data_IF_573725466761
#
_entry.id   IF_573725466761
#
_cell.length_a   1.000
_cell.length_b   1.000
_cell.length_c   1.000
_cell.angle_alpha   90.00
_cell.angle_beta   90.00
_cell.angle_gamma   90.00
#
_symmetry.space_group_name_H-M   'P 1'
#
loop_
_entity.id
_entity.type
_entity.pdbx_description
1 polymer ?
#
# COMPACT_ATOMS: atom_id res chain seq x y z
N UNK A 1 -8.05 19.02 16.42
CA UNK A 1 -8.31 17.72 15.95
C UNK A 1 -9.94 17.44 17.41
N UNK A 2 -10.70 17.11 16.95
CA UNK A 2 -11.77 16.39 17.61
C UNK A 2 -11.20 15.45 19.03
N UNK A 3 -11.49 15.37 19.98
CA UNK A 3 -11.06 14.41 20.97
C UNK A 3 -11.53 12.93 20.27
N UNK A 4 -12.79 12.73 19.86
CA UNK A 4 -13.20 11.76 19.21
C UNK A 4 -12.56 11.37 17.97
N UNK A 5 -11.77 12.23 16.98
CA UNK A 5 -11.15 11.55 16.25
C UNK A 5 -9.50 10.66 16.58
N UNK A 6 -9.40 11.64 17.96
CA UNK A 6 -8.03 10.87 18.11
C UNK A 6 -8.35 9.62 18.54
N UNK A 7 -9.56 9.25 19.46
CA UNK A 7 -9.70 8.43 20.15
C UNK A 7 -10.22 7.11 18.59
N UNK A 8 -10.57 7.45 17.70
CA UNK A 8 -10.67 6.19 16.03
C UNK A 8 -9.45 5.87 15.79
N UNK A 9 -8.68 7.25 15.86
CA UNK A 9 -6.93 6.63 15.44
C UNK A 9 -6.12 5.90 16.52
N UNK A 10 -6.02 5.95 17.88
CA UNK A 10 -5.71 5.25 18.96
C UNK A 10 -6.44 3.99 19.10
N UNK A 11 -7.72 3.50 19.00
CA UNK A 11 -8.61 2.33 18.59
C UNK A 11 -8.05 1.75 17.20
N UNK A 12 -7.41 2.08 16.48
CA UNK A 12 -7.54 1.78 15.20
C UNK A 12 -5.72 1.13 14.66
N UNK A 13 -5.08 1.74 15.99
CA UNK A 13 -3.83 1.38 16.28
C UNK A 13 -3.31 0.33 16.92
N UNK A 14 -4.52 0.28 18.22
CA UNK A 14 -4.24 -0.57 18.91
C UNK A 14 -5.04 -1.77 18.24
N UNK A 15 -6.35 -1.60 17.68
CA UNK A 15 -6.84 -2.44 17.07
C UNK A 15 -6.09 -3.54 15.75
N UNK A 16 -5.31 -2.92 14.87
CA UNK A 16 -4.42 -2.94 14.12
C UNK A 16 -3.19 -4.10 14.18
N UNK A 17 -2.62 -3.83 15.09
CA UNK A 17 -1.67 -3.78 16.17
C UNK A 17 -2.30 -5.55 17.04
N UNK A 18 -2.93 -5.18 18.06
CA UNK A 18 -3.85 -6.89 18.63
C UNK A 18 -4.69 -7.84 17.37
N UNK A 19 -4.81 -7.08 16.42
CA UNK A 19 -4.98 -8.40 14.98
C UNK A 19 -3.98 -8.92 14.40
N UNK A 20 -3.03 -7.92 14.58
CA UNK A 20 -1.50 -8.82 13.92
C UNK A 20 -0.97 -9.45 14.41
N UNK A 21 -0.80 -9.09 16.04
CA UNK A 21 -0.21 -10.12 17.15
C UNK A 21 -1.22 -11.12 17.06
N UNK A 22 -2.19 -11.49 16.80
CA UNK A 22 -3.14 -12.49 17.32
C UNK A 22 -2.07 -14.04 15.88
N UNK A 23 -1.82 -13.24 15.04
CA UNK A 23 -1.09 -14.50 13.89
C UNK A 23 0.02 -14.59 14.27
N UNK A 24 0.99 -14.07 15.62
CA UNK A 24 2.75 -14.09 15.77
C UNK A 24 2.33 -16.17 16.82
N UNK A 25 1.63 -16.42 16.97
CA UNK A 25 1.46 -17.75 17.65
C UNK A 25 1.86 -18.89 16.84
N UNK A 26 1.48 -18.57 15.43
CA UNK A 26 1.77 -20.01 14.49
C UNK A 26 2.72 -19.80 13.74
N UNK A 27 4.10 -19.29 14.03
CA UNK A 27 5.04 -19.25 13.12
C UNK A 27 6.17 -19.42 14.13
N UNK A 28 6.26 -21.38 13.70
CA UNK A 28 7.18 -22.19 14.55
C UNK A 28 8.75 -22.38 13.48
N UNK A 29 8.68 -21.65 12.14
CA UNK A 29 9.71 -21.79 11.52
C UNK A 29 9.86 -20.61 10.47
N UNK A 30 11.13 -20.38 10.44
CA UNK A 30 11.38 -19.51 8.97
C UNK A 30 10.71 -19.76 7.51
N UNK A 31 10.50 -20.77 7.00
CA UNK A 31 9.29 -20.81 6.20
C UNK A 31 7.84 -20.49 6.42
N UNK A 32 7.54 -20.73 7.62
CA UNK A 32 6.33 -20.09 8.23
C UNK A 32 6.31 -18.58 8.37
N UNK A 33 7.06 -18.02 9.08
CA UNK A 33 7.32 -16.55 8.95
C UNK A 33 7.49 -16.08 7.83
N UNK A 34 8.49 -16.27 6.87
CA UNK A 34 8.83 -15.81 5.30
C UNK A 34 7.51 -15.98 4.32
N UNK A 35 6.73 -17.59 4.25
CA UNK A 35 6.47 -17.81 3.20
C UNK A 35 4.39 -18.33 3.28
N UNK A 36 4.18 -17.35 4.76
CA UNK A 36 2.70 -17.39 5.59
C UNK A 36 1.86 -18.76 5.64
N UNK A 37 2.64 -20.00 5.84
CA UNK A 37 2.78 -21.61 5.90
C UNK A 37 1.98 -21.78 4.53
N UNK A 38 1.97 -20.90 3.88
CA UNK A 38 1.18 -20.80 2.11
C UNK A 38 -0.23 -21.57 2.24
N UNK A 39 -0.86 -21.53 3.35
CA UNK A 39 -2.09 -21.42 3.40
C UNK A 39 -3.20 -20.02 3.58
N UNK A 40 -2.31 -19.14 3.11
CA UNK A 40 -3.17 -17.72 2.58
C UNK A 40 -3.99 -18.16 1.38
N UNK A 41 -5.72 -17.60 1.39
CA UNK A 41 -5.68 -17.82 0.04
C UNK A 41 -5.60 -16.85 -1.28
N UNK A 42 -5.83 -16.82 -2.08
CA UNK A 42 -5.06 -16.72 -3.58
C UNK A 42 -5.52 -14.52 -3.79
N UNK A 43 -7.16 -14.55 -2.94
CA UNK A 43 -7.49 -13.39 -3.41
C UNK A 43 -7.09 -12.65 -1.98
N UNK A 44 -6.21 -12.70 -1.01
CA UNK A 44 -6.21 -12.35 0.18
C UNK A 44 -4.53 -11.62 -0.03
N UNK A 45 -3.63 -12.38 -1.02
CA UNK A 45 -2.38 -12.48 -1.51
C UNK A 45 -2.44 -11.19 -2.31
N UNK A 46 -3.40 -11.36 -3.10
CA UNK A 46 -3.98 -10.17 -3.98
C UNK A 46 -4.13 -9.08 -3.36
N UNK A 47 -5.09 -8.94 -2.70
CA UNK A 47 -5.52 -7.81 -1.69
C UNK A 47 -3.76 -7.03 -1.43
N UNK A 48 -3.16 -8.13 -0.23
CA UNK A 48 -2.04 -7.73 0.27
C UNK A 48 -1.44 -7.21 -0.57
N UNK A 49 -0.81 -7.73 -2.29
CA UNK A 49 0.22 -7.10 -3.00
C UNK A 49 -0.23 -5.95 -3.13
N UNK A 50 -1.92 -5.32 -3.51
CA UNK A 50 -2.35 -3.97 -3.79
C UNK A 50 -2.27 -2.92 -2.47
N UNK A 51 -2.51 -3.39 -1.20
CA UNK A 51 -2.24 -2.64 -0.21
C UNK A 51 -0.71 -2.04 0.04
N UNK A 52 -0.13 -3.06 -0.52
CA UNK A 52 1.57 -2.81 0.02
C UNK A 52 2.18 -2.14 -1.12
N UNK A 53 0.97 -1.81 -2.60
CA UNK A 53 1.50 -0.88 -3.28
C UNK A 53 0.89 0.50 -3.56
N UNK A 54 -0.06 0.05 -2.07
CA UNK A 54 -0.61 2.18 -2.39
C UNK A 54 -0.63 2.51 -1.59
N UNK A 55 -0.09 3.55 -1.62
CA UNK A 55 0.57 4.67 -1.08
C UNK A 55 -0.52 5.75 -0.66
N UNK A 56 0.25 6.54 0.19
CA UNK A 56 -0.75 7.29 1.23
C UNK A 56 -1.00 8.87 -0.08
N UNK A 57 0.49 8.96 -0.97
CA UNK A 57 0.28 9.71 -1.91
C UNK A 57 -0.33 9.80 -3.11
N UNK A 58 -0.59 8.15 -3.69
CA UNK A 58 -1.57 7.54 -4.32
C UNK A 58 -3.13 8.31 -3.97
N UNK A 59 -3.35 7.84 -2.48
CA UNK A 59 -4.72 8.43 -1.75
C UNK A 59 -4.59 10.02 -2.11
N UNK A 60 -3.66 10.75 -1.96
CA UNK A 60 -3.93 11.78 -1.87
C UNK A 60 -4.03 12.52 -3.04
N UNK A 61 -3.02 12.28 -3.98
CA UNK A 61 -2.66 12.50 -5.06
C UNK A 61 -3.37 12.38 -6.26
N UNK A 62 -4.70 11.45 -6.54
CA UNK A 62 -4.92 11.18 -7.26
C UNK A 62 -6.02 11.62 -7.83
N UNK A 63 -6.96 12.16 -6.53
CA UNK A 63 -8.26 13.59 -6.21
C UNK A 63 -7.07 14.67 -6.88
N UNK A 64 -6.20 15.01 -6.31
CA UNK A 64 -5.40 15.96 -6.74
C UNK A 64 -4.60 16.58 -8.15
N UNK A 65 -4.68 15.06 -9.00
CA UNK A 65 -4.33 14.66 -10.03
C UNK A 65 -5.72 15.26 -11.16
N UNK A 66 -6.61 14.44 -10.69
CA UNK A 66 -7.70 14.39 -11.31
C UNK A 66 -8.40 16.52 -11.39
N UNK A 67 -8.28 16.98 -10.26
CA UNK A 67 -8.78 18.04 -10.20
C UNK A 67 -7.57 19.09 -10.87
N UNK A 68 -6.54 18.62 -10.89
CA UNK A 68 -5.72 19.75 -11.53
C UNK A 68 -5.13 19.55 -13.23
N UNK A 69 -5.51 18.44 -13.64
CA UNK A 69 -5.80 17.99 -14.90
C UNK A 69 -7.01 16.75 -14.94
N UNK A 70 -6.68 15.90 -16.19
CA UNK A 70 -7.90 14.99 -16.35
C UNK A 70 -7.85 13.23 -15.97
N UNK A 71 -8.36 12.58 -16.11
CA UNK A 71 -8.39 10.74 -16.07
C UNK A 71 -7.12 10.03 -16.73
N UNK A 72 -6.61 11.22 -17.60
CA UNK A 72 -5.01 10.62 -18.23
C UNK A 72 -4.06 9.51 -17.51
N UNK A 73 -4.26 9.60 -16.22
CA UNK A 73 -3.52 9.13 -15.18
C UNK A 73 -3.62 7.17 -15.34
N UNK A 74 -5.01 7.24 -15.52
CA UNK A 74 -5.55 6.02 -15.52
C UNK A 74 -4.72 4.89 -16.32
N UNK A 75 -4.14 5.51 -17.74
CA UNK A 75 -3.44 4.73 -18.38
C UNK A 75 -2.12 4.28 -18.16
N UNK A 76 -1.67 4.89 -16.80
CA UNK A 76 -0.64 4.26 -16.08
C UNK A 76 -0.77 2.86 -15.40
N UNK A 77 -2.20 3.14 -14.89
CA UNK A 77 -3.04 2.40 -13.48
C UNK A 77 -3.37 0.65 -14.89
N UNK A 78 -3.77 1.30 -15.96
CA UNK A 78 -4.03 0.47 -16.91
C UNK A 78 -3.00 -0.84 -17.30
N UNK A 79 -1.53 0.08 -17.48
CA UNK A 79 -0.38 -0.45 -17.60
C UNK A 79 -0.10 -1.56 -16.62
N UNK A 80 0.02 -0.95 -15.42
CA UNK A 80 0.07 -1.66 -14.08
C UNK A 80 -0.44 -3.45 -14.15
N UNK A 81 -1.71 -2.81 -14.35
CA UNK A 81 -2.53 -4.32 -14.34
C UNK A 81 -2.49 -5.04 -15.73
N UNK A 82 -2.23 -4.39 -16.76
CA UNK A 82 -1.76 -5.84 -17.91
C UNK A 82 -0.17 -5.96 -17.50
N UNK A 83 0.97 -5.41 -16.89
CA UNK A 83 1.79 -5.76 -16.46
C UNK A 83 1.45 -6.86 -15.53
N UNK A 84 0.69 -7.08 -14.64
CA UNK A 84 0.27 -8.03 -13.62
C UNK A 84 0.03 -9.44 -14.58
N UNK A 85 -0.71 -9.23 -15.06
CA UNK A 85 -1.23 -10.22 -16.16
C UNK A 85 -0.01 -11.23 -17.06
N UNK A 86 0.65 -10.51 -17.23
CA UNK A 86 1.88 -10.79 -17.96
C UNK A 86 2.93 -11.82 -16.93
N UNK A 87 2.78 -11.35 -15.79
CA UNK A 87 3.83 -11.37 -14.53
C UNK A 87 3.49 -12.77 -14.47
N UNK A 88 2.12 -12.67 -13.86
CA UNK A 88 1.30 -13.73 -13.11
C UNK A 88 1.14 -14.74 -14.06
N UNK A 89 0.93 -14.80 -15.38
CA UNK A 89 1.04 -15.99 -16.71
C UNK A 89 2.14 -16.77 -16.93
N UNK A 90 3.85 -15.36 -16.98
CA UNK A 90 4.92 -15.88 -17.50
C UNK A 90 5.77 -16.56 -16.43
N UNK A 91 5.88 -15.64 -15.16
CA UNK A 91 7.06 -15.35 -14.17
C UNK A 91 6.47 -16.06 -12.73
N UNK A 92 5.40 -16.31 -12.07
CA UNK A 92 4.66 -16.59 -11.42
C UNK A 92 4.73 -18.27 -11.73
N UNK A 93 4.27 -19.34 -12.69
CA UNK A 93 4.88 -20.96 -12.94
C UNK A 93 6.14 -21.04 -12.72
N UNK A 94 7.02 -20.24 -13.14
CA UNK A 94 8.41 -20.46 -12.47
C UNK A 94 9.21 -20.91 -11.30
N UNK A 95 8.13 -19.37 -10.21
CA UNK A 95 8.62 -19.52 -9.10
C UNK A 95 8.33 -20.82 -8.28
N UNK A 96 6.98 -21.12 -8.58
CA UNK A 96 6.14 -22.01 -8.24
C UNK A 96 6.47 -23.68 -8.60
N UNK A 97 7.25 -24.30 -9.57
CA UNK A 97 8.68 -25.05 -9.93
C UNK A 97 9.49 -25.21 -9.15
N UNK A 98 9.94 -24.28 -8.26
CA UNK A 98 11.37 -24.02 -7.39
C UNK A 98 12.54 -23.82 -8.20
N UNK A 99 12.49 -23.28 -9.22
CA UNK A 99 13.53 -23.04 -10.21
C UNK A 99 13.44 -21.27 -9.85
N UNK A 100 13.36 -20.15 -9.01
CA UNK A 100 13.03 -19.37 -8.72
C UNK A 100 12.91 -18.80 -7.30
N UNK A 101 13.87 -18.11 -6.31
CA UNK A 101 13.43 -18.35 -5.45
C UNK A 101 13.06 -16.34 -4.85
N UNK A 102 13.87 -15.71 -6.29
CA UNK A 102 14.09 -13.63 -5.96
C UNK A 102 13.95 -13.51 -7.47
N UNK A 103 13.21 -12.76 -8.05
CA UNK A 103 13.44 -11.89 -9.64
C UNK A 103 15.47 -11.72 -9.49
N UNK A 104 15.77 -11.49 -8.55
CA UNK A 104 17.11 -11.27 -8.93
C UNK A 104 17.86 -12.66 -9.22
N UNK A 105 17.80 -13.87 -8.91
CA UNK A 105 18.33 -15.09 -9.20
C UNK A 105 18.14 -15.50 -10.61
N UNK A 106 16.84 -14.85 -11.36
CA UNK A 106 16.50 -15.34 -12.63
C UNK A 106 17.81 -14.28 -13.55
N UNK A 107 18.36 -13.11 -12.96
CA UNK A 107 19.33 -11.97 -13.60
C UNK A 107 20.71 -12.91 -13.56
N UNK A 108 20.63 -13.52 -12.25
CA UNK A 108 21.73 -14.32 -12.02
C UNK A 108 22.31 -15.61 -13.28
N UNK A 109 20.95 -16.19 -13.14
CA UNK A 109 21.24 -17.29 -13.82
C UNK A 109 21.39 -17.22 -15.33
N UNK A 110 20.45 -15.74 -15.67
CA UNK A 110 20.98 -15.15 -17.12
C UNK A 110 22.41 -14.63 -17.35
N UNK A 111 22.71 -13.50 -16.60
CA UNK A 111 23.82 -12.89 -16.87
C UNK A 111 25.06 -12.57 -15.69
N UNK A 112 24.81 -13.75 -14.96
CA UNK A 112 25.65 -13.97 -13.84
C UNK A 112 25.83 -13.21 -12.12
N UNK A 113 26.58 -13.50 -11.35
CA UNK A 113 26.45 -12.92 -9.85
C UNK A 113 26.58 -11.35 -10.06
N UNK A 114 27.43 -10.80 -10.90
CA UNK A 114 27.83 -9.54 -11.04
C UNK A 114 26.21 -8.87 -10.86
N UNK A 115 25.65 -9.20 -12.30
CA UNK A 115 24.46 -8.23 -12.41
C UNK A 115 23.63 -8.46 -11.34
N UNK A 116 23.04 -9.78 -10.98
CA UNK A 116 22.33 -9.22 -9.54
C UNK A 116 22.53 -8.62 -8.39
N UNK A 117 24.24 -8.35 -8.15
CA UNK A 117 24.14 -7.58 -6.92
C UNK A 117 24.24 -6.27 -7.69
N UNK A 118 24.04 -6.25 -8.75
CA UNK A 118 24.22 -4.20 -9.18
C UNK A 118 22.51 -4.21 -9.36
N UNK A 119 22.05 -4.64 -9.93
CA UNK A 119 20.06 -5.12 -9.76
C UNK A 119 20.06 -5.11 -8.60
N UNK A 120 20.70 -5.49 -7.37
CA UNK A 120 19.56 -6.20 -6.31
C UNK A 120 20.17 -4.35 -5.42
N UNK A 121 21.23 -3.79 -5.69
CA UNK A 121 21.65 -2.39 -4.54
C UNK A 121 20.69 -1.57 -5.42
N UNK A 122 20.32 -1.32 -6.78
CA UNK A 122 19.76 -0.40 -7.32
C UNK A 122 18.03 -0.72 -7.10
N UNK A 123 17.82 -1.93 -7.11
CA UNK A 123 16.42 -1.62 -6.12
C UNK A 123 16.83 -1.55 -4.83
N UNK A 124 17.83 -1.77 -3.97
CA UNK A 124 17.16 -1.60 -2.22
C UNK A 124 17.43 0.03 -2.23
N UNK A 125 18.50 0.77 -3.24
CA UNK A 125 18.42 2.19 -3.14
C UNK A 125 17.28 3.18 -3.44
N UNK A 126 16.88 2.55 -4.41
CA UNK A 126 15.41 3.39 -5.15
C UNK A 126 13.76 2.82 -3.98
N UNK A 127 14.31 1.59 -3.97
CA UNK A 127 13.28 1.26 -3.09
C UNK A 127 12.87 2.04 -1.52
N UNK A 128 14.26 2.02 -0.69
CA UNK A 128 14.28 2.77 0.29
C UNK A 128 14.41 4.54 0.10
N UNK A 129 14.81 4.95 -0.91
CA UNK A 129 14.52 6.40 -1.47
C UNK A 129 12.71 6.36 -1.65
N UNK A 130 12.23 5.87 -2.31
CA UNK A 130 10.91 5.73 -2.29
C UNK A 130 10.10 5.59 -1.36
N UNK A 131 10.15 5.01 -0.07
CA UNK A 131 9.23 4.93 1.19
C UNK A 131 10.00 6.05 1.86
N UNK A 132 11.46 6.96 1.82
CA UNK A 132 11.34 7.89 2.31
C UNK A 132 10.61 8.67 1.97
N UNK A 133 10.60 9.00 0.57
CA UNK A 133 9.29 9.96 0.21
C UNK A 133 7.41 9.63 0.45
N UNK A 134 7.54 8.67 0.65
CA UNK A 134 6.01 8.10 1.34
C UNK A 134 5.86 8.74 3.17
N UNK A 135 6.77 7.96 3.65
CA UNK A 135 6.67 8.21 5.27
C UNK A 135 6.68 9.84 5.25
N UNK A 136 7.66 10.51 4.62
CA UNK A 136 7.41 12.25 4.87
C UNK A 136 6.04 12.81 3.97
N UNK A 137 5.39 12.05 2.84
CA UNK A 137 4.21 12.66 2.76
C UNK A 137 3.26 12.23 3.46
N UNK A 138 3.05 10.92 4.31
CA UNK A 138 2.58 10.78 5.62
C UNK A 138 2.93 11.63 6.77
N UNK A 139 4.02 11.96 7.09
CA UNK A 139 4.04 13.53 8.40
C UNK A 139 3.29 14.37 8.11
N UNK A 140 3.55 14.88 6.58
CA UNK A 140 2.68 16.15 6.55
C UNK A 140 1.10 16.42 6.69
N UNK A 141 0.78 15.13 6.50
CA UNK A 141 -1.10 14.88 6.69
C UNK A 141 -1.29 14.77 8.22
N UNK A 142 0.09 13.84 9.00
CA UNK A 142 -0.03 13.38 10.51
C UNK A 142 0.10 15.08 11.57
N UNK A 143 0.86 15.68 10.90
CA UNK A 143 1.51 17.22 11.31
C UNK A 143 0.32 18.03 11.31
N UNK A 144 -0.29 18.24 10.31
CA UNK A 144 -1.72 19.15 9.98
C UNK A 144 -2.92 18.66 11.24
N UNK A 145 -2.84 17.11 11.24
CA UNK A 145 -4.06 16.12 12.08
C UNK A 145 -3.53 16.84 13.70
N UNK A 146 -2.24 16.50 13.65
CA UNK A 146 -1.94 16.47 14.94
C UNK A 146 -0.95 18.28 15.99
N UNK A 147 -1.16 18.75 14.76
CA UNK A 147 -0.59 20.07 15.35
C UNK A 147 0.69 19.99 15.91
N UNK A 148 1.17 18.74 15.82
CA UNK A 148 2.94 18.63 16.03
C UNK A 148 3.88 18.96 15.79
N UNK A 149 3.82 19.32 14.54
CA UNK A 149 5.11 19.64 13.51
C UNK A 149 5.52 18.29 12.84
N UNK A 150 6.33 18.43 11.59
CA UNK A 150 6.59 17.41 10.43
C UNK A 150 7.53 16.66 11.58
N UNK A 151 8.54 16.89 12.04
CA UNK A 151 9.86 16.05 12.43
C UNK A 151 9.15 15.40 13.73
N UNK A 152 8.64 15.89 14.73
CA UNK A 152 7.80 14.84 15.66
C UNK A 152 7.16 13.75 15.04
N UNK A 153 6.01 14.95 13.92
CA UNK A 153 5.32 13.36 13.28
C UNK A 153 6.12 12.38 12.23
N UNK A 154 7.16 12.93 11.60
CA UNK A 154 8.39 11.52 10.92
C UNK A 154 8.66 10.36 12.07
N UNK A 155 9.13 11.17 13.21
CA UNK A 155 9.28 10.01 14.52
C UNK A 155 8.48 9.48 14.94
N UNK A 156 7.02 9.64 15.17
CA UNK A 156 6.30 8.45 15.91
C UNK A 156 5.79 7.89 14.56
N UNK A 157 5.88 7.87 12.92
CA UNK A 157 5.48 6.96 12.27
C UNK A 157 6.63 6.25 12.25
N UNK A 158 7.62 6.47 12.29
CA UNK A 158 8.57 5.84 12.17
C UNK A 158 8.75 4.79 13.25
N UNK A 159 8.54 5.13 14.59
CA UNK A 159 8.61 4.28 15.87
C UNK A 159 7.82 3.10 15.98
N UNK A 160 6.58 3.79 15.16
CA UNK A 160 5.17 2.86 15.11
C UNK A 160 5.74 1.87 14.26
N UNK A 161 5.93 2.46 13.12
CA UNK A 161 6.40 1.12 11.88
C UNK A 161 7.55 0.50 12.43
N UNK A 162 8.18 0.46 12.88
CA UNK A 162 9.70 0.14 13.23
C UNK A 162 8.63 -0.76 14.47
N UNK A 163 7.69 -0.33 15.34
CA UNK A 163 7.51 -1.70 16.43
C UNK A 163 6.65 -2.58 16.07
N UNK A 164 5.56 -2.27 14.89
CA UNK A 164 4.64 -3.43 14.87
C UNK A 164 5.88 -4.37 13.51
N UNK A 165 6.73 -3.99 13.03
CA UNK A 165 7.36 -4.93 11.99
C UNK A 165 8.06 -5.58 12.17
N UNK A 166 9.01 -5.71 13.48
CA UNK A 166 9.25 -6.46 13.81
C UNK A 166 8.75 -7.66 14.72
N UNK A 167 7.14 -7.52 14.76
CA UNK A 167 6.68 -8.92 15.40
C UNK A 167 5.65 -9.46 15.06
N UNK A 168 5.52 -8.95 13.93
CA UNK A 168 4.15 -9.87 12.86
C UNK A 168 4.32 -11.14 12.04
N UNK A 169 5.54 -11.42 11.04
CA UNK A 169 5.52 -12.07 10.20
C UNK A 169 4.69 -11.84 9.10
N UNK A 170 4.75 -12.48 8.04
CA UNK A 170 4.29 -12.23 6.45
C UNK A 170 2.90 -13.08 6.94
N UNK A 171 1.99 -13.96 7.57
CA UNK A 171 1.18 -13.73 7.48
C UNK A 171 -0.05 -13.13 8.21
N UNK A 172 0.62 -12.41 9.39
CA UNK A 172 0.05 -10.88 9.74
C UNK A 172 -0.23 -9.88 8.80
N UNK A 173 1.31 -9.66 8.21
CA UNK A 173 0.74 -8.63 7.18
C UNK A 173 -0.24 -8.78 6.33
N UNK A 174 0.10 -9.69 5.32
CA UNK A 174 -1.34 -10.23 4.48
C UNK A 174 -2.91 -10.37 5.14
N UNK A 175 -2.84 -10.72 6.17
CA UNK A 175 -4.19 -10.20 6.90
C UNK A 175 -4.89 -8.69 7.24
N UNK A 176 -3.74 -7.66 7.76
CA UNK A 176 -3.54 -6.40 8.15
C UNK A 176 -3.82 -6.01 6.78
N UNK A 177 -3.26 -6.10 6.36
CA UNK A 177 -3.26 -5.32 4.50
C UNK A 177 -4.64 -5.63 3.90
N UNK A 178 -5.24 -7.04 3.94
CA UNK A 178 -6.80 -6.39 4.10
C UNK A 178 -7.22 -6.36 4.43
N UNK A 179 -7.29 -6.09 5.90
CA UNK A 179 -8.29 -5.33 6.54
C UNK A 179 -7.95 -3.58 5.99
N UNK A 180 -6.88 -3.04 6.07
CA UNK A 180 -6.54 -1.89 6.08
C UNK A 180 -6.64 -1.44 4.26
N UNK A 181 -6.77 -2.34 3.19
CA UNK A 181 -7.47 -2.27 2.20
C UNK A 181 -9.52 -2.29 2.24
N UNK A 182 -9.74 -3.30 2.84
CA UNK A 182 -11.16 -2.64 2.97
C UNK A 182 -11.22 -1.41 3.84
N UNK A 183 -10.88 -1.07 4.65
CA UNK A 183 -10.94 0.82 5.59
C UNK A 183 -10.55 1.43 4.41
N UNK A 184 -9.45 1.39 3.65
CA UNK A 184 -9.38 2.63 2.30
C UNK A 184 -10.35 2.21 1.37
N UNK A 185 -10.74 1.32 0.55
CA UNK A 185 -11.60 1.40 -0.07
C UNK A 185 -13.05 1.66 0.28
N UNK A 186 -13.46 1.67 1.28
CA UNK A 186 -14.62 2.11 2.37
C UNK A 186 -15.09 3.23 2.65
N UNK A 187 -13.56 4.24 3.02
CA UNK A 187 -13.73 5.42 3.53
C UNK A 187 -13.23 6.34 2.17
N UNK A 188 -12.82 5.68 1.20
CA UNK A 188 -12.96 6.26 0.00
C UNK A 188 -14.53 6.65 -0.53
N UNK A 189 -15.32 5.47 -0.31
CA UNK A 189 -16.23 5.48 -1.01
C UNK A 189 -17.33 6.38 0.03
N UNK A 190 -17.32 6.70 1.15
CA UNK A 190 -17.89 7.33 2.17
C UNK A 190 -17.36 8.17 1.77
N UNK A 191 -16.36 8.97 1.90
CA UNK A 191 -15.49 10.16 1.13
C UNK A 191 -16.41 10.84 -0.03
N UNK A 192 -16.27 10.30 -1.11
CA UNK A 192 -16.83 10.26 -2.15
C UNK A 192 -18.75 10.52 -2.40
N UNK A 193 -19.56 9.83 -1.44
CA UNK A 193 -20.95 9.99 -0.85
C UNK A 193 -21.18 11.19 -0.50
N UNK A 194 -20.09 11.47 0.72
CA UNK A 194 -20.80 12.53 1.87
C UNK A 194 -20.29 14.16 0.66
N UNK A 195 -18.83 13.76 0.12
CA UNK A 195 -19.06 14.88 -0.87
C UNK A 195 -19.82 15.00 -1.85
N UNK A 196 -20.50 13.92 -2.84
CA UNK A 196 -21.50 14.09 -3.64
C UNK A 196 -22.87 14.99 -2.95
N UNK A 197 -23.22 14.38 -1.73
CA UNK A 197 -24.39 14.89 -1.13
C UNK A 197 -24.23 16.76 -0.51
N UNK A 198 -22.92 17.56 -0.86
CA UNK A 198 -22.84 18.69 -0.52
C UNK A 198 -22.71 19.28 -1.97
N UNK A 199 -22.57 18.86 -3.14
CA UNK A 199 -22.56 19.38 -4.02
C UNK A 199 -23.89 19.60 -4.70
N UNK A 200 -24.57 21.06 -4.57
CA UNK A 200 -25.95 21.17 -5.08
C UNK A 200 -26.18 20.97 -6.84
N UNK A 201 -27.26 20.04 -7.11
CA UNK A 201 -27.34 19.49 -8.66
C UNK A 201 -26.74 17.58 -8.46
N UNK A 202 -26.06 17.53 -7.55
CA UNK A 202 -25.25 16.06 -6.91
C UNK A 202 -24.49 15.89 -8.45
N UNK A 203 -25.08 14.35 -8.56
CA UNK A 203 -24.20 13.71 -9.77
C UNK A 203 -23.96 14.59 -11.13
N UNK A 204 -25.60 14.87 -11.39
CA UNK A 204 -25.80 15.66 -12.87
C UNK A 204 -24.45 16.77 -13.20
N UNK A 205 -25.08 17.11 -12.17
CA UNK A 205 -23.88 18.82 -11.81
C UNK A 205 -22.30 18.25 -12.14
N UNK A 206 -21.86 17.23 -11.10
CA UNK A 206 -20.33 16.97 -11.61
C UNK A 206 -20.11 16.47 -12.97
N UNK A 207 -20.76 15.83 -13.78
CA UNK A 207 -20.80 15.55 -15.17
C UNK A 207 -20.79 16.34 -16.06
N UNK A 208 -21.84 17.62 -15.52
CA UNK A 208 -21.91 18.79 -16.56
C UNK A 208 -20.43 19.31 -16.12
N UNK A 209 -20.25 19.96 -15.39
CA UNK A 209 -19.04 20.21 -15.07
C UNK A 209 -17.74 19.74 -15.46
N UNK A 210 -17.65 18.84 -15.14
CA UNK A 210 -16.56 17.41 -15.93
C UNK A 210 -16.55 17.77 -17.57
N UNK A 211 -17.87 17.75 -17.58
CA UNK A 211 -17.48 17.35 -19.58
C UNK A 211 -16.91 19.20 -19.96
N UNK A 212 -17.51 19.85 -19.45
CA UNK A 212 -17.37 21.59 -19.87
C UNK A 212 -15.67 21.55 -19.70
N UNK A 213 -14.68 21.15 -18.45
CA UNK A 213 -13.85 20.98 -18.35
C UNK A 213 -12.72 19.91 -19.44
N UNK A 214 -13.45 19.19 -20.53
CA UNK A 214 -13.11 18.20 -21.24
C UNK A 214 -12.21 17.17 -20.11
N UNK A 215 -12.62 16.82 -18.80
CA UNK A 215 -12.50 15.41 -17.96
C UNK A 215 -13.58 14.35 -18.02
#
# INVERSE_FOLDING_TARGET
MRWVDLGVIIIYLLGVTWFGARFRRGQNSLQDYFLGGRSAPWWAIGLSIVSAETSTLTIVGTPALSFGGDFRFLQIVFGYLLARLVISAILLPQYFRGHLYTAYQLMERRFGVNIRRVTAVIFLVTRSLAEGVRVFAVSIIVSIILGTGETASVILIVALTLFYTFEGGMTAVIWTDVVQMGMYVAGAGVSLFVILGKVHGGWGHVVDVAGAAHK
#
